data_IF_904460386696
#
_entry.id   IF_904460386696
#
_cell.length_a   1.000
_cell.length_b   1.000
_cell.length_c   1.000
_cell.angle_alpha   90.00
_cell.angle_beta   90.00
_cell.angle_gamma   90.00
#
_symmetry.space_group_name_H-M   'P 1'
#
loop_
_entity.id
_entity.type
_entity.pdbx_description
1 polymer ?
#
# COMPACT_ATOMS: atom_id res chain seq x y z
N UNK A 1 -1.31 1.92 16.01
CA UNK A 1 -1.66 0.68 15.40
C UNK A 1 -0.79 -0.49 15.78
N UNK A 2 -0.93 -1.25 16.05
CA UNK A 2 0.04 -2.50 16.12
C UNK A 2 0.40 -2.87 14.68
N UNK A 3 1.99 -4.05 14.46
CA UNK A 3 2.31 -4.49 13.62
C UNK A 3 1.19 -5.30 12.58
N UNK A 4 0.29 -6.09 13.76
CA UNK A 4 -0.75 -6.90 13.00
C UNK A 4 -1.61 -6.24 12.61
N UNK A 5 -2.38 -5.19 13.49
CA UNK A 5 -3.79 -4.74 13.08
C UNK A 5 -3.11 -3.92 11.83
N UNK A 6 -2.03 -3.69 11.22
CA UNK A 6 -1.23 -2.95 10.20
C UNK A 6 -1.67 -3.81 9.33
N UNK A 7 -1.17 -5.49 9.62
CA UNK A 7 -1.28 -5.98 8.44
C UNK A 7 -3.11 -6.61 7.78
N UNK A 8 -3.36 -6.63 9.30
CA UNK A 8 -5.22 -6.78 9.04
C UNK A 8 -6.27 -6.13 8.12
N UNK A 9 -5.95 -4.56 8.06
CA UNK A 9 -6.54 -3.62 7.54
C UNK A 9 -5.89 -3.68 6.03
N UNK A 10 -4.41 -3.77 5.74
CA UNK A 10 -4.32 -3.73 4.36
C UNK A 10 -4.61 -4.81 3.69
N UNK A 11 -4.74 -6.05 4.12
CA UNK A 11 -4.99 -7.47 3.96
C UNK A 11 -6.55 -6.97 3.43
N UNK A 12 -7.56 -6.85 4.02
CA UNK A 12 -9.03 -6.07 4.03
C UNK A 12 -9.11 -5.10 2.98
N UNK A 13 -8.37 -4.18 2.52
CA UNK A 13 -8.13 -3.00 1.43
C UNK A 13 -7.64 -3.50 0.54
N UNK A 14 -6.48 -4.30 0.57
CA UNK A 14 -5.89 -4.69 -0.73
C UNK A 14 -7.44 -6.07 -1.17
N UNK A 15 -7.95 -7.00 -0.79
CA UNK A 15 -9.06 -7.91 -1.21
C UNK A 15 -10.00 -7.40 -1.79
N UNK A 16 -10.65 -5.85 -1.01
CA UNK A 16 -11.39 -5.33 -1.20
C UNK A 16 -10.61 -4.39 -2.89
N UNK A 17 -9.81 -3.88 -3.44
CA UNK A 17 -9.24 -3.48 -4.14
C UNK A 17 -8.85 -5.04 -5.56
N UNK A 18 -8.12 -5.56 -5.01
CA UNK A 18 -7.90 -6.84 -6.15
C UNK A 18 -9.53 -7.52 -6.69
N UNK A 19 -10.09 -7.33 -7.31
CA UNK A 19 -11.80 -7.72 -7.69
C UNK A 19 -11.42 -9.20 -8.69
N UNK A 20 -10.55 -9.23 -9.07
CA UNK A 20 -9.96 -10.91 -9.98
C UNK A 20 -9.64 -11.83 -9.07
N UNK A 21 -9.43 -11.21 -7.86
CA UNK A 21 -8.58 -12.42 -6.32
C UNK A 21 -7.37 -12.77 -7.30
N UNK A 22 -6.44 -12.24 -7.81
CA UNK A 22 -5.28 -13.11 -8.28
C UNK A 22 -3.83 -12.37 -7.43
N UNK A 23 -4.22 -12.17 -6.49
CA UNK A 23 -3.02 -11.66 -5.60
C UNK A 23 -2.24 -10.94 -5.74
N UNK A 24 -2.25 -9.68 -7.09
CA UNK A 24 -1.91 -8.41 -7.20
C UNK A 24 -3.20 -7.62 -7.65
N UNK A 25 -2.71 -6.08 -7.51
CA UNK A 25 -3.18 -5.07 -7.41
C UNK A 25 -2.68 -4.21 -9.04
N UNK A 26 -3.68 -4.01 -10.08
CA UNK A 26 -3.36 -3.46 -11.29
C UNK A 26 -3.85 -1.85 -10.97
N UNK A 27 -2.79 -1.03 -11.62
CA UNK A 27 -3.15 0.18 -11.67
C UNK A 27 -4.59 1.03 -11.15
N UNK A 28 -5.75 0.41 -12.16
CA UNK A 28 -6.75 0.69 -12.50
C UNK A 28 -7.56 0.23 -11.03
N UNK A 29 -7.12 -0.78 -10.32
CA UNK A 29 -7.56 -1.39 -9.06
C UNK A 29 -7.18 -0.96 -8.04
N UNK A 30 -5.79 -0.83 -8.15
CA UNK A 30 -5.15 0.52 -6.80
C UNK A 30 -5.63 1.85 -6.58
N UNK A 31 -5.86 2.10 -8.21
CA UNK A 31 -6.89 3.58 -8.31
C UNK A 31 -8.14 3.69 -7.32
N UNK A 32 -8.71 2.64 -7.52
CA UNK A 32 -10.69 2.94 -7.14
C UNK A 32 -10.15 2.17 -5.59
N UNK A 33 -9.68 1.53 -5.23
CA UNK A 33 -9.50 0.44 -3.15
C UNK A 33 -8.17 1.29 -2.57
N UNK A 34 -7.42 2.19 -3.36
CA UNK A 34 -6.29 2.54 -2.55
C UNK A 34 -5.23 3.59 -3.31
N UNK A 35 -6.00 4.78 -3.21
CA UNK A 35 -5.87 6.15 -3.99
C UNK A 35 -4.44 6.37 -4.07
N UNK A 36 -3.88 6.30 -2.42
CA UNK A 36 -2.19 6.56 -2.35
C UNK A 36 -1.15 5.35 -2.57
N UNK A 37 -1.97 4.73 -2.66
CA UNK A 37 -0.80 3.76 -3.78
C UNK A 37 -0.38 3.77 -5.29
N UNK A 38 -1.96 4.57 -5.61
CA UNK A 38 -1.80 4.62 -7.25
C UNK A 38 -0.90 5.54 -7.21
N UNK A 39 -0.96 6.66 -6.52
CA UNK A 39 0.02 8.14 -6.65
C UNK A 39 0.84 7.38 -6.66
N UNK A 40 1.71 6.32 -6.09
CA UNK A 40 3.14 5.82 -5.63
C UNK A 40 3.27 4.93 -6.46
N UNK A 41 2.50 4.39 -7.14
CA UNK A 41 2.48 3.29 -8.02
C UNK A 41 3.64 2.79 -8.83
N UNK A 42 3.91 4.12 -9.85
CA UNK A 42 5.20 3.96 -10.35
C UNK A 42 6.16 3.64 -9.89
N UNK A 43 6.69 3.87 -7.87
CA UNK A 43 7.64 4.39 -7.12
C UNK A 43 7.68 2.47 -6.50
N UNK A 44 6.57 1.60 -6.82
CA UNK A 44 6.64 0.18 -6.11
C UNK A 44 6.43 -0.55 -6.95
N UNK A 45 5.95 -0.46 -8.37
CA UNK A 45 6.02 -1.22 -9.88
C UNK A 45 7.44 -0.59 -10.17
N UNK A 46 8.80 -0.83 -9.64
CA UNK A 46 10.03 -0.61 -10.17
C UNK A 46 10.65 -1.60 -11.78
N UNK A 47 9.70 -2.48 -11.72
CA UNK A 47 9.79 -3.53 -13.14
C UNK A 47 8.69 -2.85 -13.77
N UNK A 48 7.77 -1.96 -13.90
CA UNK A 48 7.22 -1.27 -14.70
C UNK A 48 5.82 -2.87 -15.21
N UNK A 49 5.64 -3.75 -14.32
CA UNK A 49 5.04 -4.80 -15.09
C UNK A 49 3.24 -4.30 -15.33
N UNK A 50 2.92 -3.50 -14.86
CA UNK A 50 1.60 -3.06 -14.73
C UNK A 50 0.88 -3.62 -13.76
N UNK A 51 1.27 -3.81 -13.08
CA UNK A 51 0.63 -4.80 -11.83
C UNK A 51 1.37 -4.87 -10.20
N UNK A 52 0.59 -4.77 -8.80
CA UNK A 52 1.87 -4.94 -8.08
C UNK A 52 1.37 -5.58 -7.24
N UNK A 53 2.24 -6.83 -6.68
CA UNK A 53 1.76 -7.29 -5.42
C UNK A 53 1.32 -7.00 -4.23
N UNK A 54 0.71 -8.12 -3.70
CA UNK A 54 0.97 -7.83 -2.18
C UNK A 54 1.83 -7.70 -1.16
N UNK A 55 2.72 -8.07 -1.80
CA UNK A 55 4.31 -8.01 -0.76
C UNK A 55 4.82 -6.15 -1.02
N UNK A 56 4.68 -6.04 -2.42
CA UNK A 56 5.11 -4.48 -2.79
C UNK A 56 3.99 -3.68 -2.39
N UNK A 57 2.80 -3.41 -2.16
CA UNK A 57 1.50 -2.58 -1.85
C UNK A 57 1.94 -2.40 -0.39
N UNK A 58 1.95 -3.95 0.70
CA UNK A 58 2.22 -3.92 2.20
C UNK A 58 3.63 -3.23 2.37
N UNK A 59 4.75 -3.20 1.45
CA UNK A 59 5.89 -2.61 2.06
C UNK A 59 5.89 -0.88 1.81
N UNK A 60 5.18 -0.53 0.53
CA UNK A 60 4.70 0.54 0.05
C UNK A 60 3.83 1.49 1.17
N UNK A 61 3.20 0.87 1.77
CA UNK A 61 2.06 1.20 2.67
C UNK A 61 2.46 1.41 4.21
N UNK A 62 3.20 -0.34 4.89
CA UNK A 62 4.44 0.49 5.81
C UNK A 62 5.12 1.28 5.87
N UNK A 63 5.53 1.98 4.33
CA UNK A 63 6.71 3.26 4.45
C UNK A 63 5.79 4.09 4.35
N UNK A 64 4.33 4.42 4.01
CA UNK A 64 3.27 5.53 4.30
C UNK A 64 3.38 5.57 5.98
N UNK A 65 2.85 4.76 6.55
CA UNK A 65 2.30 4.61 8.08
C UNK A 65 3.88 5.22 8.90
N UNK A 66 4.74 4.48 8.29
CA UNK A 66 6.20 5.23 8.79
C UNK A 66 6.06 6.67 8.79
N UNK A 67 6.05 7.00 7.54
CA UNK A 67 6.02 8.34 7.30
C UNK A 67 5.24 9.60 7.73
N UNK A 68 4.07 9.21 7.95
CA UNK A 68 2.99 9.81 8.74
C UNK A 68 2.84 9.69 10.05
N UNK A 69 3.83 8.19 10.68
CA UNK A 69 3.95 8.76 12.12
C UNK A 69 5.13 9.13 12.48
N UNK A 70 6.15 9.44 11.36
CA UNK A 70 7.17 10.29 11.76
C UNK A 70 7.19 11.82 11.26
N UNK A 71 5.89 12.12 10.66
CA UNK A 71 5.36 13.78 10.98
C UNK A 71 4.66 14.29 12.17
N UNK A 72 4.03 13.00 12.98
CA UNK A 72 3.37 13.34 14.43
C UNK A 72 4.03 12.88 15.44
N UNK A 73 5.39 12.61 15.52
CA UNK A 73 6.42 12.42 16.55
C UNK A 73 7.30 13.97 15.95
N UNK A 74 7.38 15.07 16.34
CA UNK A 74 8.51 15.88 16.25
C UNK A 74 9.24 15.41 17.56
N UNK A 75 9.81 14.70 17.86
CA UNK A 75 11.45 14.57 18.71
C UNK A 75 12.26 15.36 18.17
N UNK A 76 11.99 16.70 18.93
CA UNK A 76 13.03 17.60 18.78
C UNK A 76 14.28 17.53 19.25
N UNK A 77 15.32 16.90 18.05
CA UNK A 77 16.58 17.27 18.34
C UNK A 77 17.52 18.58 18.83
#
# INVERSE_FOLDING_TARGET
MSPADRKKWFIERFKAADTDHDGKLTREEARVGMPEVYKRFDKIDTRKRGYVTERQVGAAWSKMIQDDMQKKNPIIN
#
